data_IF_613354836245
#
_entry.id   IF_613354836245
#
_cell.length_a   1.000
_cell.length_b   1.000
_cell.length_c   1.000
_cell.angle_alpha   90.00
_cell.angle_beta   90.00
_cell.angle_gamma   90.00
#
_symmetry.space_group_name_H-M   'P 1'
#
loop_
_entity.id
_entity.type
_entity.pdbx_description
1 polymer ?
#
# COMPACT_ATOMS: atom_id res chain seq x y z
N UNK A 1 20.94 6.94 -53.58
CA UNK A 1 21.70 8.48 -52.83
C UNK A 1 20.40 8.74 -52.47
N UNK A 2 19.90 9.00 -51.15
CA UNK A 2 18.73 9.63 -50.33
C UNK A 2 19.13 11.18 -49.55
N UNK A 3 18.37 11.99 -50.13
CA UNK A 3 17.88 13.09 -49.50
C UNK A 3 16.05 13.41 -50.16
N UNK A 4 14.98 13.22 -48.75
CA UNK A 4 14.70 13.84 -47.65
C UNK A 4 13.83 15.00 -48.33
N UNK A 5 12.48 14.88 -47.70
CA UNK A 5 11.06 15.74 -48.11
C UNK A 5 11.03 15.98 -46.47
N UNK A 6 11.32 17.38 -46.80
CA UNK A 6 10.96 18.13 -45.31
C UNK A 6 9.15 18.00 -44.44
N UNK A 7 8.62 17.30 -43.21
CA UNK A 7 8.01 17.84 -42.79
C UNK A 7 7.95 19.10 -42.15
N UNK A 8 6.74 19.97 -42.50
CA UNK A 8 6.61 21.11 -41.97
C UNK A 8 6.31 21.37 -40.21
N UNK A 9 7.06 21.80 -39.26
CA UNK A 9 7.04 22.12 -38.32
C UNK A 9 5.66 22.76 -37.66
N UNK A 10 4.88 22.27 -37.49
CA UNK A 10 3.81 23.37 -36.32
C UNK A 10 4.33 23.72 -34.89
N UNK A 11 5.24 24.57 -35.02
CA UNK A 11 5.08 25.06 -33.05
C UNK A 11 4.14 25.64 -32.82
N UNK A 12 3.19 25.73 -32.31
CA UNK A 12 2.56 26.83 -31.26
C UNK A 12 2.73 26.08 -29.44
N UNK A 13 3.36 27.08 -29.00
CA UNK A 13 3.68 26.15 -27.75
C UNK A 13 2.35 26.51 -27.04
N UNK A 14 2.28 25.24 -26.29
CA UNK A 14 1.07 25.17 -25.51
C UNK A 14 1.64 25.80 -23.93
N UNK A 15 0.77 27.14 -24.00
CA UNK A 15 1.11 28.22 -23.12
C UNK A 15 0.16 27.73 -21.46
N UNK A 16 1.10 26.96 -20.56
CA UNK A 16 0.44 26.58 -19.64
C UNK A 16 0.77 27.49 -17.98
N UNK A 17 -0.13 28.62 -18.48
CA UNK A 17 -0.46 29.69 -17.52
C UNK A 17 -0.55 29.55 -16.37
N UNK A 18 0.11 28.62 -15.31
CA UNK A 18 0.31 28.40 -13.78
C UNK A 18 0.14 29.61 -13.05
N UNK A 19 -1.09 30.21 -12.95
CA UNK A 19 -1.15 31.88 -11.97
C UNK A 19 -1.23 30.69 -10.14
N UNK A 20 0.49 31.27 -9.55
CA UNK A 20 0.85 30.93 -8.36
C UNK A 20 -0.73 32.21 -7.52
N UNK A 21 -1.51 31.40 -7.53
CA UNK A 21 -2.98 31.81 -6.63
C UNK A 21 -2.21 31.60 -5.13
N UNK A 22 -2.12 33.00 -4.30
CA UNK A 22 -2.31 32.99 -2.88
C UNK A 22 -3.30 32.35 -2.51
N UNK A 23 -3.62 31.40 -1.95
CA UNK A 23 -4.79 30.86 -0.97
C UNK A 23 -4.52 30.73 0.80
N UNK A 24 -5.36 31.69 0.77
CA UNK A 24 -5.77 32.09 2.30
C UNK A 24 -6.20 31.23 2.97
N UNK A 25 -5.85 31.02 4.36
CA UNK A 25 -6.41 30.31 5.54
C UNK A 25 -7.53 29.44 5.66
N UNK A 26 -6.89 28.24 6.25
CA UNK A 26 -7.59 26.96 6.74
C UNK A 26 -7.28 25.93 6.28
N UNK A 27 -6.28 25.55 6.66
CA UNK A 27 -6.05 23.76 7.59
C UNK A 27 -6.72 22.32 6.57
N UNK A 28 -6.41 22.10 4.82
CA UNK A 28 -6.12 21.28 4.70
C UNK A 28 -5.18 20.53 3.41
N UNK A 29 -4.53 19.58 3.42
CA UNK A 29 -3.52 19.43 2.66
C UNK A 29 -4.52 19.34 1.07
N UNK A 30 -3.49 19.07 -0.01
CA UNK A 30 -4.02 19.45 -1.51
C UNK A 30 -5.10 17.98 -1.68
N UNK A 31 -3.91 16.78 -1.00
CA UNK A 31 -4.52 15.38 -1.48
C UNK A 31 -5.78 15.56 -0.52
N UNK A 32 -5.84 15.59 0.92
CA UNK A 32 -7.14 15.81 1.81
C UNK A 32 -7.84 16.40 1.51
N UNK A 33 -7.88 17.78 1.04
CA UNK A 33 -8.59 18.69 0.21
C UNK A 33 -9.17 17.78 -1.09
N UNK A 34 -8.61 17.42 -1.69
CA UNK A 34 -9.33 16.84 -2.80
C UNK A 34 -10.18 15.55 -2.19
N UNK A 35 -9.81 14.64 -1.27
CA UNK A 35 -10.77 13.43 -0.69
C UNK A 35 -11.80 14.36 -0.28
N UNK A 36 -11.66 15.01 0.57
CA UNK A 36 -12.86 15.82 1.45
C UNK A 36 -13.76 16.77 0.66
N UNK A 37 -13.19 17.32 -0.17
CA UNK A 37 -14.04 17.66 -1.15
C UNK A 37 -14.92 17.23 -1.95
N UNK A 38 -14.26 16.42 -2.58
CA UNK A 38 -15.13 15.16 -3.27
C UNK A 38 -16.05 14.25 -2.07
N UNK A 39 -15.86 13.83 -1.05
CA UNK A 39 -16.58 13.50 -0.32
C UNK A 39 -17.24 14.48 0.55
N UNK A 40 -17.33 15.40 0.62
CA UNK A 40 -18.35 16.57 0.74
C UNK A 40 -19.09 17.09 -0.06
N UNK A 41 -18.68 17.00 -1.72
CA UNK A 41 -19.70 17.20 -2.75
C UNK A 41 -20.46 15.86 -2.76
N UNK A 42 -20.09 14.61 -2.44
CA UNK A 42 -21.09 13.47 -2.30
C UNK A 42 -22.38 13.59 -1.38
N UNK A 43 -21.65 14.51 -0.24
CA UNK A 43 -22.58 14.38 0.84
C UNK A 43 -23.54 15.05 0.19
N UNK A 44 -23.42 16.36 -0.49
CA UNK A 44 -24.36 17.18 -0.56
C UNK A 44 -25.15 16.57 -2.05
N UNK A 45 -24.83 15.86 -2.62
CA UNK A 45 -25.63 15.48 -4.17
C UNK A 45 -26.28 14.57 -3.40
N UNK A 46 -25.92 13.95 -2.05
CA UNK A 46 -26.52 13.07 -1.68
C UNK A 46 -28.16 13.31 -0.61
N UNK A 47 -27.89 14.76 0.02
CA UNK A 47 -28.92 15.49 0.58
C UNK A 47 -29.50 16.06 -0.03
N UNK A 48 -29.38 16.02 -1.55
CA UNK A 48 -30.29 16.82 -2.74
C UNK A 48 -31.34 15.65 -2.92
N UNK A 49 -31.21 14.40 -2.84
CA UNK A 49 -32.04 13.36 -3.32
C UNK A 49 -32.45 12.95 -1.83
N UNK A 50 -32.50 13.09 -1.03
CA UNK A 50 -33.98 12.85 0.06
C UNK A 50 -35.12 13.89 0.18
N UNK A 51 -35.24 13.81 -1.60
CA UNK A 51 -36.72 14.43 -1.44
C UNK A 51 -37.32 13.56 -2.37
N UNK A 52 -36.51 12.87 -3.06
CA UNK A 52 -37.65 11.57 -3.51
C UNK A 52 -37.41 10.22 -3.08
N UNK A 53 -39.16 9.90 -3.06
CA UNK A 53 -39.09 8.36 -2.58
C UNK A 53 -38.68 6.97 -3.19
N UNK A 54 -38.55 6.54 -2.20
CA UNK A 54 -37.40 5.12 -2.70
C UNK A 54 -38.41 3.89 -3.48
N UNK A 55 -37.98 4.11 -4.58
CA UNK A 55 -38.33 3.29 -5.81
C UNK A 55 -37.21 1.99 -6.24
N UNK A 56 -36.92 1.09 -5.93
CA UNK A 56 -35.79 0.34 -6.37
C UNK A 56 -36.01 0.08 -7.82
N UNK A 57 -34.17 0.41 -8.38
CA UNK A 57 -34.24 -0.69 -9.57
C UNK A 57 -32.97 0.30 -10.42
N UNK A 58 -31.95 -0.67 -9.98
CA UNK A 58 -30.73 -0.57 -11.30
C UNK A 58 -31.05 0.94 -11.67
N UNK A 59 -30.02 1.48 -11.79
CA UNK A 59 -30.09 2.89 -12.99
C UNK A 59 -28.50 3.41 -12.47
N UNK A 60 -27.33 3.28 -13.22
CA UNK A 60 -26.23 3.89 -13.55
C UNK A 60 -26.00 5.12 -12.27
N UNK A 61 -24.72 4.43 -11.74
CA UNK A 61 -23.94 5.68 -11.46
C UNK A 61 -22.73 5.59 -11.97
N UNK A 62 -21.85 5.98 -12.74
CA UNK A 62 -20.58 6.26 -13.82
C UNK A 62 -19.55 6.04 -12.38
N UNK A 63 -18.58 5.38 -12.22
CA UNK A 63 -17.53 5.43 -12.37
C UNK A 63 -16.26 6.30 -11.42
N UNK A 64 -16.31 5.25 -10.59
CA UNK A 64 -14.88 5.58 -9.39
C UNK A 64 -14.50 4.93 -8.06
N UNK A 65 -13.09 4.51 -7.77
CA UNK A 65 -12.87 3.41 -7.02
C UNK A 65 -13.81 4.19 -5.06
N UNK A 66 -13.46 5.31 -5.36
CA UNK A 66 -14.14 6.11 -4.58
C UNK A 66 -15.96 5.94 -4.10
N UNK A 67 -16.54 5.86 -5.00
CA UNK A 67 -17.76 5.41 -4.61
C UNK A 67 -18.16 4.08 -4.28
N UNK A 68 -17.32 3.28 -4.41
CA UNK A 68 -16.46 1.41 -3.74
C UNK A 68 -16.33 1.67 -2.42
N UNK A 69 -15.10 2.45 -1.81
CA UNK A 69 -15.42 2.85 -0.72
C UNK A 69 -16.29 3.11 -0.10
N UNK A 70 -17.00 3.81 -0.68
CA UNK A 70 -18.36 4.70 0.07
C UNK A 70 -19.37 3.65 0.72
N UNK A 71 -19.37 2.76 -0.31
CA UNK A 71 -20.77 1.63 0.16
C UNK A 71 -20.37 0.69 0.64
N UNK A 72 -19.05 0.21 0.82
CA UNK A 72 -18.12 -0.62 1.51
C UNK A 72 -17.83 -0.74 3.20
N UNK A 73 -17.99 0.66 3.50
CA UNK A 73 -17.73 1.73 4.85
C UNK A 73 -19.17 1.41 5.15
N UNK A 74 -20.39 1.97 3.96
CA UNK A 74 -21.74 1.91 4.38
C UNK A 74 -22.12 0.50 4.92
N UNK A 75 -21.97 -1.03 3.97
CA UNK A 75 -22.89 -1.68 4.28
C UNK A 75 -21.83 -2.88 5.56
N UNK A 76 -20.69 -2.29 6.12
CA UNK A 76 -19.77 -2.62 6.98
C UNK A 76 -20.66 -2.06 8.46
N UNK A 77 -21.00 -1.22 8.08
CA UNK A 77 -21.61 -0.28 9.61
C UNK A 77 -23.42 -1.21 9.74
N UNK A 78 -23.90 -1.80 8.88
CA UNK A 78 -25.48 -2.53 8.96
C UNK A 78 -25.46 -3.77 9.58
N UNK A 79 -24.36 -4.83 9.29
CA UNK A 79 -24.16 -6.16 9.80
C UNK A 79 -24.17 -6.79 10.89
N UNK A 80 -23.83 -5.97 11.61
CA UNK A 80 -23.34 -6.53 13.29
C UNK A 80 -24.29 -5.69 14.08
N UNK A 81 -25.80 -6.37 14.40
CA UNK A 81 -26.18 -5.29 15.50
C UNK A 81 -26.05 -5.94 16.58
N UNK A 82 -25.17 -7.20 16.63
CA UNK A 82 -25.24 -7.89 18.25
C UNK A 82 -23.90 -7.37 19.18
N UNK A 83 -23.07 -6.39 18.53
CA UNK A 83 -21.65 -6.16 19.33
C UNK A 83 -21.98 -4.35 19.49
N UNK A 84 -23.09 -4.37 19.46
CA UNK A 84 -23.34 -2.52 19.84
C UNK A 84 -22.85 -2.05 20.99
N UNK A 85 -22.33 -2.95 22.04
CA UNK A 85 -22.10 -2.04 23.57
C UNK A 85 -20.46 -2.27 23.60
N UNK A 86 -19.58 -0.67 23.31
CA UNK A 86 -18.56 -0.36 24.10
C UNK A 86 -17.13 0.21 23.22
N UNK A 87 -17.74 -0.03 21.89
CA UNK A 87 -16.52 0.79 21.09
C UNK A 87 -17.03 1.84 20.50
N UNK A 88 -16.69 2.93 20.27
CA UNK A 88 -17.13 4.30 19.59
C UNK A 88 -16.20 3.77 17.88
N UNK A 89 -17.17 3.93 17.13
CA UNK A 89 -16.10 3.56 16.00
C UNK A 89 -15.14 4.95 15.76
N UNK A 90 -13.89 4.38 15.37
CA UNK A 90 -12.76 5.27 15.09
C UNK A 90 -13.29 6.00 13.98
N UNK A 91 -13.11 7.52 14.21
CA UNK A 91 -13.42 8.54 13.04
C UNK A 91 -12.13 7.94 11.50
N UNK A 92 -13.07 8.66 10.14
CA UNK A 92 -12.31 7.94 9.19
C UNK A 92 -10.69 8.95 9.36
N UNK A 93 -10.85 10.38 9.95
CA UNK A 93 -9.48 10.57 10.12
C UNK A 93 -8.58 9.84 10.64
N UNK A 94 -8.85 9.40 11.66
CA UNK A 94 -7.88 8.39 13.00
C UNK A 94 -7.54 7.13 11.82
N UNK A 95 -8.83 6.64 11.19
CA UNK A 95 -8.23 5.56 10.31
C UNK A 95 -6.99 5.91 9.29
N UNK A 96 -7.24 6.89 8.53
CA UNK A 96 -6.85 7.65 8.06
C UNK A 96 -5.36 7.92 8.47
N UNK A 97 -5.02 8.50 9.80
CA UNK A 97 -3.98 8.81 9.88
C UNK A 97 -2.93 7.11 10.47
N UNK A 98 -3.63 6.27 10.78
CA UNK A 98 -3.14 5.14 10.95
C UNK A 98 -2.43 4.31 9.92
N UNK A 99 -3.29 4.94 8.76
CA UNK A 99 -2.61 3.96 7.22
C UNK A 99 -1.54 4.89 6.87
N UNK A 100 -1.39 6.27 6.78
CA UNK A 100 -0.65 6.94 6.69
C UNK A 100 0.22 6.61 7.23
N UNK A 101 0.81 6.62 8.71
CA UNK A 101 1.31 5.91 9.57
C UNK A 101 2.28 4.69 8.95
N UNK A 102 1.52 4.11 8.61
CA UNK A 102 1.74 2.19 8.26
C UNK A 102 2.56 2.54 6.77
N UNK A 103 2.07 3.42 5.93
CA UNK A 103 2.84 3.50 4.80
C UNK A 103 4.09 4.19 5.06
N UNK A 104 4.18 5.56 5.72
CA UNK A 104 5.48 5.85 5.95
C UNK A 104 6.81 4.88 6.90
N UNK A 105 6.03 4.19 7.38
CA UNK A 105 6.84 3.57 8.41
C UNK A 105 7.22 2.29 7.25
N UNK A 106 6.81 1.67 5.91
CA UNK A 106 6.93 0.69 5.41
C UNK A 106 8.45 1.65 4.21
N UNK A 107 8.17 2.75 4.02
CA UNK A 107 9.73 2.67 3.35
C UNK A 107 10.81 4.38 3.45
N UNK A 108 11.27 4.28 3.63
CA UNK A 108 12.30 5.48 4.26
C UNK A 108 11.94 6.65 2.92
N UNK A 109 11.61 7.49 4.20
CA UNK A 109 11.22 9.04 3.72
C UNK A 109 10.45 9.39 4.77
N UNK A 110 9.29 10.62 4.61
CA UNK A 110 8.95 11.12 6.14
C UNK A 110 9.29 11.71 6.78
N UNK A 111 9.21 13.09 6.61
CA UNK A 111 10.28 14.52 7.33
C UNK A 111 9.94 14.07 8.93
N UNK A 112 9.09 13.09 9.83
CA UNK A 112 9.07 13.00 11.12
C UNK A 112 9.49 11.09 11.39
N UNK A 113 9.42 10.36 10.42
CA UNK A 113 9.75 9.12 9.87
C UNK A 113 11.33 8.88 10.10
N UNK A 114 11.84 7.97 11.37
CA UNK A 114 13.44 7.48 11.20
C UNK A 114 13.63 5.92 11.00
N UNK A 115 14.06 5.45 10.25
CA UNK A 115 13.78 3.65 10.08
C UNK A 115 14.88 3.26 10.90
N UNK A 116 16.14 4.39 10.43
CA UNK A 116 17.45 3.72 11.05
C UNK A 116 17.13 3.54 12.74
N UNK A 117 16.47 4.46 13.25
CA UNK A 117 16.27 4.53 14.79
C UNK A 117 15.76 2.94 15.38
N UNK A 118 16.33 2.68 16.42
CA UNK A 118 15.26 1.45 17.36
C UNK A 118 14.42 1.83 18.02
N UNK A 119 14.73 3.51 18.68
CA UNK A 119 13.99 4.01 19.66
C UNK A 119 13.20 5.24 18.67
N UNK A 120 12.31 6.14 19.55
CA UNK A 120 11.75 7.21 18.65
C UNK A 120 11.80 6.99 17.10
N UNK A 121 11.18 6.05 16.34
CA UNK A 121 11.15 6.05 14.71
C UNK A 121 10.02 6.65 14.57
N UNK A 122 9.20 7.44 15.50
CA UNK A 122 8.51 7.98 14.69
C UNK A 122 8.56 9.68 15.74
N UNK A 123 8.78 11.02 15.03
CA UNK A 123 9.58 11.70 16.13
C UNK A 123 8.77 13.13 15.45
N UNK A 124 7.78 13.50 15.60
CA UNK A 124 7.19 14.60 15.84
C UNK A 124 6.96 15.82 16.05
N UNK A 125 8.18 15.90 17.27
CA UNK A 125 8.64 16.93 17.94
C UNK A 125 10.61 17.19 17.48
N UNK A 126 10.86 16.72 16.89
CA UNK A 126 11.97 16.42 16.57
C UNK A 126 12.01 18.57 15.57
N UNK A 127 13.31 18.60 15.80
CA UNK A 127 13.36 19.91 15.15
C UNK A 127 14.41 20.03 13.74
N UNK A 128 12.74 19.71 12.59
CA UNK A 128 13.37 19.64 11.17
C UNK A 128 13.58 21.60 10.76
N UNK A 129 13.73 22.55 11.82
CA UNK A 129 13.68 23.73 11.24
C UNK A 129 15.43 23.87 10.76
N UNK A 130 16.35 23.27 10.63
CA UNK A 130 17.50 23.20 10.20
C UNK A 130 17.80 22.47 8.67
N UNK A 131 18.22 23.51 7.65
CA UNK A 131 18.43 22.78 6.50
C UNK A 131 19.48 22.01 6.47
N UNK A 132 20.44 21.39 6.91
CA UNK A 132 20.99 20.25 7.11
C UNK A 132 20.22 19.07 7.07
N UNK A 133 19.56 19.09 8.22
CA UNK A 133 18.67 18.06 8.85
C UNK A 133 17.59 17.83 7.90
N UNK A 134 17.03 18.64 7.21
CA UNK A 134 16.10 18.36 6.39
C UNK A 134 16.46 17.72 4.87
N UNK A 135 17.59 18.54 4.39
CA UNK A 135 18.20 18.29 2.91
C UNK A 135 18.97 16.90 3.33
N UNK A 136 19.80 17.01 4.53
CA UNK A 136 20.28 15.79 4.60
C UNK A 136 19.62 14.12 4.77
N UNK A 137 18.26 14.58 5.36
CA UNK A 137 17.39 13.53 5.83
C UNK A 137 16.89 12.92 4.60
N UNK A 138 15.98 13.80 3.59
CA UNK A 138 16.34 13.42 2.06
C UNK A 138 17.42 12.96 0.85
N UNK A 139 17.91 13.12 1.50
CA UNK A 139 19.49 12.75 0.25
C UNK A 139 19.50 11.76 0.91
N UNK A 140 19.94 11.15 2.50
CA UNK A 140 20.14 9.80 2.83
C UNK A 140 18.69 8.91 2.90
N UNK A 141 17.58 9.15 2.42
CA UNK A 141 16.50 8.54 2.30
C UNK A 141 16.17 8.12 1.00
N UNK A 142 16.64 9.01 0.02
CA UNK A 142 17.30 8.41 -0.95
C UNK A 142 17.88 7.48 -1.37
N UNK A 143 18.69 7.51 -0.72
CA UNK A 143 20.57 7.16 -0.56
C UNK A 143 19.97 5.52 -0.02
N UNK A 144 18.96 5.35 0.75
CA UNK A 144 18.10 3.90 1.15
C UNK A 144 17.42 3.59 0.43
N UNK A 145 16.15 3.90 -0.06
CA UNK A 145 15.42 3.54 -1.14
C UNK A 145 16.27 3.14 -2.24
N UNK A 146 17.93 3.62 -2.99
CA UNK A 146 18.82 2.99 -3.90
C UNK A 146 18.90 1.65 -3.07
N UNK A 147 19.56 1.47 -2.13
CA UNK A 147 20.07 0.36 -1.24
C UNK A 147 18.60 -0.80 -1.25
N UNK A 148 18.04 0.04 -1.10
CA UNK A 148 16.79 -1.24 -0.77
C UNK A 148 16.28 -2.06 -2.23
N UNK A 149 16.41 -0.89 -3.22
CA UNK A 149 16.19 -1.48 -4.99
C UNK A 149 17.08 -2.63 -4.79
N UNK A 150 18.58 -2.49 -4.66
CA UNK A 150 19.23 -3.95 -4.66
C UNK A 150 18.89 -4.76 -3.52
N UNK A 151 18.41 -4.57 -2.29
CA UNK A 151 17.84 -6.02 -1.70
C UNK A 151 17.02 -6.33 -1.43
N UNK A 152 15.34 -5.56 -2.56
CA UNK A 152 14.56 -6.51 -3.23
C UNK A 152 15.53 -7.03 -4.74
N UNK A 153 16.09 -6.30 -5.22
CA UNK A 153 16.59 -7.64 -6.24
C UNK A 153 17.05 -8.93 -5.64
N UNK A 154 17.68 -8.66 -4.49
CA UNK A 154 18.02 -9.95 -3.61
C UNK A 154 16.75 -10.30 -2.80
N UNK A 155 17.43 -10.69 -1.41
CA UNK A 155 16.25 -11.47 -0.48
C UNK A 155 15.30 -10.90 0.14
N UNK A 156 15.16 -9.09 -0.11
CA UNK A 156 13.89 -8.41 0.08
C UNK A 156 14.51 -7.45 1.13
N UNK A 157 14.22 -5.94 0.99
CA UNK A 157 14.45 -4.69 1.82
C UNK A 157 13.56 -5.13 2.97
N UNK A 158 14.53 -4.30 4.33
CA UNK A 158 13.64 -4.67 5.74
C UNK A 158 12.44 -3.41 5.32
N UNK A 159 11.72 -3.29 5.88
CA UNK A 159 10.59 -2.40 6.78
C UNK A 159 9.97 -2.29 8.38
N UNK A 160 9.21 -1.29 8.52
CA UNK A 160 8.98 -1.08 9.91
C UNK A 160 7.47 -1.43 10.32
N UNK A 161 6.88 -1.54 10.69
CA UNK A 161 5.22 -1.73 11.22
C UNK A 161 4.93 -1.58 12.58
N UNK A 162 3.60 -1.21 13.01
CA UNK A 162 2.94 -1.06 14.12
C UNK A 162 2.46 -2.62 14.74
N UNK A 163 3.33 -3.31 15.81
CA UNK A 163 2.43 -4.84 16.31
C UNK A 163 0.96 -4.03 17.24
N UNK A 164 0.59 -5.20 17.37
CA UNK A 164 -0.71 -5.55 18.17
C UNK A 164 -0.28 -5.12 19.62
N UNK A 165 0.78 -4.80 20.12
CA UNK A 165 1.16 -4.22 21.35
C UNK A 165 0.89 -2.65 21.06
N UNK A 166 1.35 -2.17 20.10
CA UNK A 166 1.63 -0.68 19.24
C UNK A 166 2.78 -0.36 19.65
N UNK A 167 4.07 -1.79 19.42
CA UNK A 167 5.40 -1.44 19.37
C UNK A 167 5.56 -1.68 17.99
N UNK A 168 7.10 -0.94 17.38
CA UNK A 168 7.60 -0.41 16.05
C UNK A 168 8.20 -1.86 16.19
N UNK A 169 7.72 -2.54 14.97
CA UNK A 169 8.56 -4.02 14.75
C UNK A 169 9.40 -3.78 13.51
N UNK A 170 10.52 -5.08 13.13
CA UNK A 170 10.74 -5.05 12.03
C UNK A 170 10.16 -6.23 10.83
N UNK A 171 9.87 -5.92 9.33
CA UNK A 171 9.60 -6.83 8.68
C UNK A 171 10.49 -6.93 8.04
N UNK A 172 10.54 -7.86 6.66
CA UNK A 172 11.09 -7.89 5.68
C UNK A 172 9.84 -8.56 4.42
N UNK A 173 10.09 -7.40 3.54
CA UNK A 173 9.58 -7.41 2.20
C UNK A 173 9.90 -8.76 1.45
N UNK A 174 9.44 -8.97 0.08
CA UNK A 174 9.77 -10.40 -0.62
C UNK A 174 10.47 -9.71 -1.59
N UNK A 175 11.77 -10.52 -1.85
CA UNK A 175 12.52 -9.91 -3.36
C UNK A 175 12.87 -11.28 -4.06
N UNK A 176 13.03 -10.47 -4.94
CA UNK A 176 13.01 -11.51 -6.54
C UNK A 176 14.29 -12.56 -6.30
N UNK A 177 15.62 -12.17 -5.53
CA UNK A 177 15.98 -13.59 -5.31
C UNK A 177 15.54 -14.45 -4.37
N UNK A 178 15.32 -14.24 -3.35
CA UNK A 178 14.48 -14.68 -2.21
C UNK A 178 13.26 -15.31 -2.47
N UNK A 179 12.07 -15.17 -3.82
CA UNK A 179 11.68 -15.65 -4.41
C UNK A 179 12.09 -16.76 -5.51
N UNK A 180 12.97 -16.79 -6.51
CA UNK A 180 13.65 -17.56 -6.99
C UNK A 180 14.22 -18.66 -6.40
N UNK A 181 14.93 -18.52 -5.34
CA UNK A 181 15.64 -19.71 -4.29
C UNK A 181 14.28 -20.39 -3.57
N UNK A 182 13.15 -19.72 -3.29
CA UNK A 182 12.12 -20.32 -2.48
C UNK A 182 11.26 -21.54 -4.16
N UNK A 183 11.27 -21.01 -5.12
CA UNK A 183 10.80 -21.29 -6.03
C UNK A 183 11.96 -22.81 -6.57
N UNK A 184 12.87 -23.05 -6.41
CA UNK A 184 13.58 -24.21 -6.34
C UNK A 184 13.57 -25.18 -5.33
N UNK A 185 13.58 -24.26 -4.26
CA UNK A 185 13.25 -24.86 -2.81
C UNK A 185 12.20 -26.22 -3.08
N UNK A 186 10.95 -25.60 -3.30
CA UNK A 186 9.72 -25.82 -3.32
C UNK A 186 9.63 -27.01 -4.69
N UNK A 187 10.19 -26.77 -5.74
CA UNK A 187 10.24 -27.58 -6.87
C UNK A 187 11.12 -28.73 -6.66
N UNK A 188 12.34 -28.33 -5.85
CA UNK A 188 13.02 -29.87 -5.24
C UNK A 188 12.63 -30.83 -4.34
N UNK A 189 11.66 -29.53 -3.09
CA UNK A 189 10.71 -30.62 -2.13
C UNK A 189 9.00 -31.59 -2.90
N UNK A 190 9.09 -30.36 -3.95
CA UNK A 190 8.30 -31.67 -4.71
C UNK A 190 8.59 -32.44 -5.46
N UNK A 191 9.26 -32.66 -6.41
CA UNK A 191 9.80 -33.66 -6.88
C UNK A 191 10.60 -35.27 -6.18
N UNK A 192 10.83 -34.38 -5.24
CA UNK A 192 11.79 -35.42 -4.19
C UNK A 192 10.46 -36.23 -3.45
N UNK A 193 9.01 -35.84 -3.58
CA UNK A 193 8.37 -35.97 -3.09
C UNK A 193 8.63 -35.71 -1.33
N UNK A 194 9.24 -34.79 -0.96
CA UNK A 194 9.11 -34.47 0.06
C UNK A 194 10.28 -34.50 0.97
N UNK A 195 11.15 -35.72 0.44
CA UNK A 195 12.89 -36.02 1.09
C UNK A 195 13.46 -35.09 1.41
N UNK A 196 13.75 -33.53 0.44
CA UNK A 196 14.02 -32.53 0.81
C UNK A 196 13.41 -31.59 0.93
N UNK A 197 12.21 -31.53 1.67
CA UNK A 197 11.65 -30.58 2.63
C UNK A 197 12.41 -29.57 3.00
N UNK A 198 12.31 -28.61 3.01
CA UNK A 198 12.97 -27.13 3.43
C UNK A 198 12.26 -26.94 5.17
N UNK A 199 13.53 -26.61 5.83
CA UNK A 199 13.57 -26.77 7.27
C UNK A 199 12.60 -26.26 8.06
N UNK A 200 11.49 -27.07 8.81
CA UNK A 200 10.73 -26.77 9.18
C UNK A 200 9.43 -27.24 8.74
N UNK A 201 9.56 -28.27 7.55
CA UNK A 201 8.24 -28.24 7.14
C UNK A 201 8.06 -29.74 6.97
N UNK A 202 6.54 -30.04 7.87
CA UNK A 202 6.29 -31.41 7.85
C UNK A 202 6.48 -32.09 6.97
N UNK A 203 7.46 -33.30 7.31
CA UNK A 203 7.61 -34.58 5.81
C UNK A 203 6.27 -35.30 5.79
N UNK A 204 5.87 -35.76 4.46
CA UNK A 204 4.99 -36.75 4.12
C UNK A 204 5.00 -37.71 4.58
N UNK A 205 4.00 -38.36 5.73
CA UNK A 205 4.00 -39.80 6.14
C UNK A 205 3.82 -40.89 5.49
N UNK A 206 3.16 -40.75 4.46
CA UNK A 206 2.69 -41.59 3.43
C UNK A 206 2.56 -41.35 1.84
N UNK A 207 2.19 -42.34 1.33
CA UNK A 207 2.35 -41.86 -0.46
C UNK A 207 0.93 -41.24 -0.77
N UNK A 208 -0.11 -41.13 -0.22
CA UNK A 208 -0.78 -40.06 0.00
C UNK A 208 -0.41 -38.86 0.19
N UNK A 209 0.08 -38.42 1.11
CA UNK A 209 0.75 -37.31 1.62
C UNK A 209 1.71 -36.80 1.14
N UNK A 210 2.61 -37.64 0.46
CA UNK A 210 3.91 -37.44 -0.88
C UNK A 210 3.14 -36.73 -2.29
N UNK A 211 2.22 -37.55 -2.59
CA UNK A 211 1.42 -37.06 -3.93
C UNK A 211 0.76 -36.07 -3.41
N UNK A 212 -0.16 -35.44 -2.38
CA UNK A 212 -0.32 -34.12 -1.85
C UNK A 212 0.53 -32.76 -1.77
N UNK A 213 1.74 -33.56 -1.57
CA UNK A 213 3.07 -32.83 -1.48
C UNK A 213 3.56 -32.51 -2.44
N UNK A 214 3.47 -33.17 -3.24
CA UNK A 214 4.17 -33.10 -4.87
C UNK A 214 3.56 -31.63 -5.44
N UNK A 215 1.77 -31.98 -5.70
CA UNK A 215 1.20 -30.93 -5.99
C UNK A 215 1.28 -30.03 -5.34
N UNK A 216 1.12 -29.86 -4.26
CA UNK A 216 1.13 -28.74 -3.44
C UNK A 216 2.61 -27.69 -3.73
N UNK A 217 3.54 -28.34 -3.92
CA UNK A 217 5.09 -27.62 -4.04
C UNK A 217 5.04 -27.10 -5.58
N UNK A 218 4.42 -28.09 -6.13
CA UNK A 218 5.13 -27.68 -7.56
C UNK A 218 3.81 -26.28 -8.03
N UNK A 219 3.02 -27.01 -7.90
CA UNK A 219 1.38 -25.84 -8.81
C UNK A 219 1.34 -24.81 -7.75
N UNK A 220 0.88 -24.93 -5.86
CA UNK A 220 0.54 -23.64 -5.73
C UNK A 220 1.56 -23.43 -4.98
N UNK A 221 2.74 -23.46 -4.26
CA UNK A 221 3.97 -23.33 -3.82
C UNK A 221 4.89 -22.58 -5.53
N UNK A 222 5.51 -23.11 -6.12
CA UNK A 222 6.64 -22.49 -6.74
C UNK A 222 5.73 -21.83 -8.03
N UNK A 223 4.58 -22.68 -8.73
CA UNK A 223 4.12 -21.37 -9.68
C UNK A 223 3.40 -20.48 -8.89
N UNK A 224 2.51 -20.70 -8.33
CA UNK A 224 1.63 -20.16 -8.14
C UNK A 224 2.15 -19.28 -6.80
N UNK A 225 2.78 -19.54 -5.98
CA UNK A 225 2.82 -18.31 -4.81
C UNK A 225 4.47 -17.66 -4.89
N UNK A 226 4.92 -18.54 -5.79
CA UNK A 226 7.27 -17.47 -6.27
C UNK A 226 6.66 -17.24 -7.47
N UNK A 227 6.57 -17.87 -8.78
CA UNK A 227 6.25 -17.38 -10.03
C UNK A 227 5.15 -15.73 -9.96
N UNK A 228 4.09 -16.48 -9.77
CA UNK A 228 2.95 -15.67 -10.36
C UNK A 228 2.48 -14.48 -9.39
N UNK A 229 3.05 -14.71 -8.30
CA UNK A 229 2.55 -14.01 -6.94
C UNK A 229 3.91 -13.40 -6.51
N UNK A 230 5.28 -14.08 -6.21
CA UNK A 230 6.66 -13.42 -6.03
C UNK A 230 7.60 -12.46 -6.85
N UNK A 231 7.34 -12.97 -7.83
CA UNK A 231 7.94 -12.36 -9.01
C UNK A 231 7.25 -10.70 -9.41
N UNK A 232 5.95 -10.60 -9.68
CA UNK A 232 5.68 -9.34 -9.40
C UNK A 232 5.43 -8.58 -8.39
N UNK A 233 5.70 -8.84 -7.54
CA UNK A 233 5.39 -8.26 -6.20
C UNK A 233 7.06 -7.75 -6.03
N UNK A 234 7.85 -8.68 -5.85
CA UNK A 234 9.49 -8.27 -6.20
C UNK A 234 9.33 -7.23 -6.80
N UNK A 235 8.95 -6.97 -8.32
CA UNK A 235 9.45 -5.99 -9.25
C UNK A 235 8.63 -5.14 -8.30
N UNK A 236 7.06 -5.04 -8.22
CA UNK A 236 6.36 -3.56 -7.56
C UNK A 236 7.37 -2.87 -6.39
N UNK A 237 8.04 -3.85 -5.43
CA UNK A 237 8.75 -3.23 -4.82
C UNK A 237 10.17 -2.26 -4.59
N UNK A 238 10.95 -3.03 -6.26
CA UNK A 238 11.77 -2.39 -7.05
C UNK A 238 11.61 -1.27 -7.43
N UNK A 239 10.42 -1.16 -8.19
CA UNK A 239 9.49 0.10 -8.48
C UNK A 239 9.21 1.00 -7.42
N UNK A 240 8.41 0.55 -6.52
CA UNK A 240 8.01 1.27 -5.77
C UNK A 240 9.16 2.36 -4.79
N UNK A 241 10.56 1.85 -4.44
CA UNK A 241 11.63 1.97 -3.87
C UNK A 241 12.63 3.10 -4.74
N UNK A 242 12.22 2.69 -6.30
CA UNK A 242 12.44 3.48 -7.16
C UNK A 242 11.90 5.23 -7.40
N UNK A 243 10.68 5.23 -7.20
CA UNK A 243 9.60 6.13 -7.19
C UNK A 243 10.04 6.97 -6.24
N UNK A 244 10.63 6.18 -5.09
CA UNK A 244 10.76 7.16 -3.84
C UNK A 244 11.71 7.50 -3.49
N UNK A 245 12.93 7.05 -4.21
CA UNK A 245 14.00 7.75 -4.01
C UNK A 245 14.02 8.53 -5.11
N UNK A 246 13.56 8.74 -5.98
CA UNK A 246 13.45 10.31 -7.03
C UNK A 246 12.54 10.95 -6.81
N UNK A 247 11.68 11.00 -5.73
CA UNK A 247 10.97 11.73 -4.77
C UNK A 247 11.48 12.56 -3.46
N UNK A 248 12.55 11.92 -2.77
CA UNK A 248 12.68 12.69 -1.63
C UNK A 248 14.45 13.13 -2.42
N UNK A 249 14.80 12.65 -3.64
CA UNK A 249 15.27 13.41 -4.41
C UNK A 249 15.19 14.77 -4.74
N UNK A 250 13.66 14.71 -5.60
CA UNK A 250 12.89 16.00 -5.40
C UNK A 250 12.32 17.19 -4.46
N UNK A 251 12.21 16.37 -3.22
CA UNK A 251 11.82 17.41 -1.84
C UNK A 251 13.18 18.19 -1.55
N UNK A 252 14.71 17.76 -1.82
CA UNK A 252 15.32 18.41 -1.52
C UNK A 252 15.15 19.96 -2.04
N UNK A 253 15.13 20.18 -2.79
CA UNK A 253 14.72 21.25 -4.10
C UNK A 253 13.83 22.19 -3.15
N UNK A 254 12.53 21.93 -2.58
CA UNK A 254 12.18 22.74 -1.97
C UNK A 254 12.59 22.99 -0.42
N UNK A 255 13.28 22.06 -0.08
CA UNK A 255 13.61 21.79 1.43
C UNK A 255 14.70 22.65 1.35
N UNK A 256 15.71 22.70 0.18
CA UNK A 256 16.95 23.83 0.45
C UNK A 256 16.18 25.23 0.07
N UNK A 257 14.55 25.27 -0.17
CA UNK A 257 14.75 26.57 -1.08
C UNK A 257 13.73 27.25 0.16
N UNK A 258 12.57 26.90 0.47
CA UNK A 258 11.25 27.23 1.33
C UNK A 258 11.16 26.52 2.28
N UNK A 259 12.03 25.85 2.41
CA UNK A 259 11.42 24.60 3.90
C UNK A 259 12.62 25.83 4.91
N UNK A 260 13.41 26.72 4.85
CA UNK A 260 14.02 27.68 5.76
C UNK A 260 13.19 28.28 6.74
N UNK A 261 11.52 28.15 6.00
CA UNK A 261 10.51 29.26 6.88
C UNK A 261 9.81 27.99 7.27
N UNK A 262 9.24 28.49 8.46
CA UNK A 262 7.87 27.04 9.14
C UNK A 262 6.84 26.45 7.98
N UNK A 263 6.26 28.05 7.65
CA UNK A 263 5.59 27.97 6.31
C UNK A 263 5.56 26.63 5.05
N UNK A 264 6.79 26.91 4.80
CA UNK A 264 7.41 26.41 3.50
C UNK A 264 7.75 25.15 3.92
N UNK A 265 8.10 24.95 5.06
CA UNK A 265 8.39 23.63 6.10
C UNK A 265 7.58 22.35 5.73
N UNK A 266 6.17 23.19 6.80
CA UNK A 266 5.16 22.21 6.93
C UNK A 266 4.42 21.99 5.44
N UNK A 267 4.42 22.74 4.45
CA UNK A 267 3.70 22.63 2.65
C UNK A 267 4.52 21.41 2.26
N UNK A 268 6.03 21.68 2.27
CA UNK A 268 6.81 20.68 1.73
C UNK A 268 6.60 19.34 2.28
N UNK A 269 6.71 19.17 3.79
CA UNK A 269 6.67 18.04 4.17
C UNK A 269 5.47 17.20 4.09
N UNK A 270 4.03 18.04 4.19
CA UNK A 270 2.52 17.64 4.21
C UNK A 270 2.74 17.06 2.46
N UNK A 271 3.13 17.90 1.68
CA UNK A 271 2.58 17.22 0.35
C UNK A 271 3.73 16.53 -0.24
N UNK A 272 4.95 15.76 0.33
CA UNK A 272 5.72 14.70 0.20
C UNK A 272 5.37 13.56 0.49
N UNK A 273 5.27 13.76 2.12
CA UNK A 273 4.42 12.62 2.80
C UNK A 273 3.74 11.92 2.32
N UNK A 274 2.07 13.07 1.73
CA UNK A 274 1.11 12.48 1.00
C UNK A 274 0.99 11.77 0.06
N UNK A 275 2.42 12.58 -0.46
CA UNK A 275 2.81 11.58 -2.03
C UNK A 275 2.98 10.13 -2.38
N UNK A 276 4.05 10.52 -1.01
CA UNK A 276 4.62 8.97 -0.43
C UNK A 276 3.91 7.74 -0.46
N UNK A 277 2.69 8.54 0.46
CA UNK A 277 1.60 7.31 0.87
C UNK A 277 0.54 7.23 -0.65
N UNK A 278 0.71 8.67 -1.36
CA UNK A 278 -0.18 7.88 -2.46
C UNK A 278 0.38 6.70 -3.58
N UNK A 279 2.08 6.53 -3.22
CA UNK A 279 3.04 5.69 -4.25
C UNK A 279 2.93 4.72 -3.56
N UNK A 280 2.71 4.34 -2.24
CA UNK A 280 2.51 3.64 -1.62
C UNK A 280 1.45 2.89 -1.63
N UNK A 281 0.25 3.50 -1.88
CA UNK A 281 -1.43 3.14 -1.67
C UNK A 281 -1.23 2.17 -3.23
N UNK A 282 -0.66 3.58 -4.54
CA UNK A 282 -0.99 2.24 -5.82
C UNK A 282 -0.28 1.24 -5.68
N UNK A 283 0.85 1.24 -5.12
CA UNK A 283 1.44 -0.32 -5.20
C UNK A 283 1.20 -1.29 -4.34
N UNK A 284 0.51 -0.91 -3.01
CA UNK A 284 -0.66 -1.69 -2.42
C UNK A 284 -2.05 -2.33 -3.04
N UNK A 285 -2.28 -1.85 -3.93
CA UNK A 285 -3.36 -2.05 -5.01
C UNK A 285 -2.93 -2.75 -5.95
N UNK A 286 -2.15 -2.49 -6.35
CA UNK A 286 -1.95 -2.90 -7.90
C UNK A 286 -1.69 -4.78 -7.66
N UNK A 287 -2.16 -5.05 -9.03
CA UNK A 287 -2.21 -6.79 -8.51
C UNK A 287 -1.11 -7.20 -8.16
N UNK A 288 -1.15 -8.27 -7.62
CA UNK A 288 0.09 -8.58 -6.51
C UNK A 288 0.78 -8.02 -5.48
N UNK A 289 0.81 -6.29 -5.46
CA UNK A 289 0.90 -5.57 -4.44
C UNK A 289 0.41 -6.41 -3.06
N UNK A 290 0.92 -5.26 -2.41
CA UNK A 290 0.84 -5.81 -0.90
C UNK A 290 -0.59 -6.34 -0.46
N UNK A 291 -1.50 -5.24 -0.50
CA UNK A 291 -3.25 -5.73 -0.58
C UNK A 291 -3.84 -6.54 -2.00
N UNK A 292 -3.09 -6.49 -2.51
CA UNK A 292 -3.77 -7.34 -3.98
C UNK A 292 -3.51 -9.23 -3.81
N UNK A 293 -1.95 -9.18 -2.96
CA UNK A 293 -1.71 -10.11 -2.81
C UNK A 293 -2.67 -11.06 -1.60
N UNK A 294 -2.92 -10.52 -0.85
CA UNK A 294 -3.45 -10.81 0.62
C UNK A 294 -5.30 -11.08 0.31
N UNK A 295 -5.69 -10.20 -0.56
CA UNK A 295 -6.99 -10.27 -1.26
C UNK A 295 -7.28 -11.41 -2.34
N UNK A 296 -6.44 -11.97 -2.30
CA UNK A 296 -6.36 -13.02 -3.81
C UNK A 296 -5.93 -14.61 -2.87
N UNK A 297 -5.56 -14.47 -2.11
CA UNK A 297 -5.42 -15.43 -1.35
C UNK A 297 -6.55 -16.48 -0.40
N UNK A 298 -6.90 -17.34 -1.18
CA UNK A 298 -8.08 -17.88 -0.63
C UNK A 298 -7.41 -19.09 0.31
N UNK A 299 -8.29 -19.33 1.60
CA UNK A 299 -7.87 -19.98 2.25
C UNK A 299 -8.88 -21.45 3.05
N UNK A 300 -8.60 -21.93 2.54
CA UNK A 300 -9.87 -22.75 1.87
C UNK A 300 -10.20 -24.03 3.45
N UNK A 301 -9.51 -23.75 4.35
CA UNK A 301 -9.40 -24.70 5.81
C UNK A 301 -10.78 -23.29 6.62
N UNK A 302 -11.28 -22.16 5.74
CA UNK A 302 -12.41 -21.44 6.84
C UNK A 302 -13.04 -21.25 5.95
N UNK A 303 -13.55 -22.31 4.82
CA UNK A 303 -14.84 -22.46 4.10
C UNK A 303 -15.44 -21.81 3.68
N UNK A 304 -16.52 -20.58 3.51
CA UNK A 304 -16.89 -19.43 3.15
C UNK A 304 -15.70 -18.02 3.41
N UNK A 305 -15.66 -18.37 5.16
CA UNK A 305 -14.93 -17.09 6.05
C UNK A 305 -13.58 -17.62 5.06
N UNK A 306 -13.19 -18.00 4.52
CA UNK A 306 -11.91 -18.27 3.58
C UNK A 306 -11.66 -17.67 2.16
N UNK A 307 -13.14 -17.54 1.89
CA UNK A 307 -13.04 -16.13 0.75
C UNK A 307 -12.27 -14.77 0.87
N UNK A 308 -11.75 -14.47 0.10
CA UNK A 308 -10.56 -13.20 0.84
C UNK A 308 -11.62 -11.90 0.83
N UNK A 309 -12.82 -11.49 0.21
CA UNK A 309 -13.44 -10.39 0.84
C UNK A 309 -13.54 -10.78 2.28
N UNK A 310 -14.65 -11.73 2.25
CA UNK A 310 -15.00 -12.14 3.58
C UNK A 310 -13.93 -12.26 4.84
N UNK A 311 -12.62 -12.92 4.67
CA UNK A 311 -11.60 -13.08 5.29
C UNK A 311 -11.25 -12.02 5.65
N UNK A 312 -11.05 -10.92 4.58
CA UNK A 312 -10.39 -9.38 5.08
C UNK A 312 -11.58 -8.86 5.98
N UNK A 313 -12.85 -9.06 5.75
CA UNK A 313 -13.70 -8.31 6.81
C UNK A 313 -14.14 -8.61 8.16
N UNK A 314 -13.88 -9.90 7.88
CA UNK A 314 -14.01 -10.66 9.40
C UNK A 314 -13.01 -10.86 10.11
N UNK A 315 -11.64 -9.90 9.29
CA UNK A 315 -10.47 -9.97 10.30
C UNK A 315 -9.94 -9.45 11.24
N UNK A 316 -9.61 -9.13 12.52
CA UNK A 316 -9.63 -8.62 13.45
C UNK A 316 -8.35 -7.23 12.68
N UNK A 317 -8.31 -5.86 13.38
CA UNK A 317 -7.55 -4.71 13.10
C UNK A 317 -6.18 -5.48 13.02
N UNK A 318 -5.94 -6.37 14.28
CA UNK A 318 -4.13 -6.98 14.44
C UNK A 318 -4.31 -8.36 14.18
N UNK A 319 -3.59 -8.96 13.34
CA UNK A 319 -3.59 -9.80 13.18
C UNK A 319 -2.74 -10.95 14.28
N UNK A 320 -3.68 -11.48 15.01
CA UNK A 320 -2.99 -12.62 15.95
C UNK A 320 -2.38 -13.40 15.59
N UNK A 321 -2.55 -13.98 14.10
CA UNK A 321 -2.79 -15.71 13.58
C UNK A 321 -2.31 -15.84 12.51
N UNK A 322 -2.73 -14.51 11.60
CA UNK A 322 -2.52 -14.79 10.02
C UNK A 322 -1.36 -14.25 9.47
N UNK A 323 -0.65 -14.64 9.27
CA UNK A 323 0.69 -14.61 8.41
C UNK A 323 0.25 -13.04 7.39
N UNK A 324 -0.72 -13.16 6.98
CA UNK A 324 -0.65 -12.11 5.80
C UNK A 324 -1.27 -10.67 6.03
N UNK A 325 -1.62 -10.68 7.72
CA UNK A 325 -2.50 -9.36 8.30
C UNK A 325 -0.89 -9.01 9.45
N UNK A 326 0.06 -9.76 9.66
CA UNK A 326 0.85 -9.68 10.49
C UNK A 326 1.67 -7.68 10.73
N UNK A 327 1.30 -7.55 9.20
CA UNK A 327 2.31 -6.24 9.09
C UNK A 327 1.65 -5.07 8.89
N UNK A 328 0.00 -4.47 9.08
CA UNK A 328 -0.50 -4.24 8.21
C UNK A 328 -1.91 -4.03 9.52
N UNK A 329 -2.35 -2.77 10.09
CA UNK A 329 -3.63 -2.74 11.11
C UNK A 329 -4.30 -2.19 9.87
N UNK A 330 -5.26 -3.56 10.20
CA UNK A 330 -6.51 -3.76 9.48
C UNK A 330 -7.51 -2.91 9.91
N UNK A 331 -7.68 -2.00 9.95
CA UNK A 331 -8.53 -0.68 10.24
C UNK A 331 -10.18 -1.09 9.42
N UNK A 332 -11.40 -0.46 9.40
CA UNK A 332 -12.09 -0.41 8.03
C UNK A 332 -11.56 0.31 7.09
N UNK A 333 -11.53 1.32 7.00
CA UNK A 333 -10.33 1.86 5.81
C UNK A 333 -9.09 1.17 4.92
N UNK A 334 -8.35 0.57 5.84
CA UNK A 334 -7.45 -1.13 5.21
C UNK A 334 -8.37 -1.84 4.41
N UNK A 335 -9.67 -2.39 5.22
CA UNK A 335 -10.55 -3.37 4.63
C UNK A 335 -11.11 -2.72 3.39
N UNK A 336 -11.15 -1.75 3.39
CA UNK A 336 -11.94 -0.89 2.04
C UNK A 336 -10.83 -0.89 0.69
N UNK A 337 -9.74 -0.68 1.18
CA UNK A 337 -8.80 -0.24 -0.04
C UNK A 337 -8.51 -1.78 -0.56
N UNK A 338 -8.23 -2.68 0.27
CA UNK A 338 -8.12 -3.85 0.02
C UNK A 338 -9.29 -4.57 -0.76
N UNK A 339 -10.46 -4.36 -0.11
CA UNK A 339 -11.86 -4.38 -1.03
C UNK A 339 -11.84 -3.76 -2.35
N UNK A 340 -11.20 -2.58 -2.98
CA UNK A 340 -10.84 -1.71 -3.89
C UNK A 340 -10.10 -2.82 -5.11
N UNK A 341 -9.07 -3.55 -4.09
CA UNK A 341 -7.69 -3.94 -5.12
C UNK A 341 -8.22 -5.64 -5.69
N UNK A 342 -9.48 -6.31 -4.87
CA UNK A 342 -9.93 -7.09 -5.30
C UNK A 342 -10.79 -6.86 -6.27
N UNK A 343 -11.22 -5.37 -7.04
CA UNK A 343 -11.92 -5.04 -8.05
C UNK A 343 -11.01 -4.58 -9.18
N UNK A 344 -9.63 -4.51 -9.24
CA UNK A 344 -8.72 -4.47 -10.14
C UNK A 344 -8.55 -6.15 -11.18
N UNK A 345 -9.02 -6.17 -12.41
CA UNK A 345 -8.68 -7.31 -13.05
C UNK A 345 -7.18 -7.62 -13.01
N UNK A 346 -6.30 -8.60 -12.81
CA UNK A 346 -5.72 -9.23 -13.11
C UNK A 346 -5.52 -9.47 -15.10
N UNK A 347 -5.06 -8.71 -15.96
CA UNK A 347 -4.97 -9.26 -17.30
C UNK A 347 -3.96 -9.65 -17.30
N UNK A 348 -4.25 -11.00 -17.36
CA UNK A 348 -3.06 -12.36 -17.75
C UNK A 348 -2.62 -12.16 -19.33
#
# INVERSE_FOLDING_TARGET
>A
MIESSKVGKSSKPIEFDVKFGAYSSRETSPFRKIIYDEVERCDRELNKRQTYDYDTVTSRIEGGALSLLERNAFETLVTNTEIKKKIQPMSLKDQFQKYKEDQLLSNPGGDHFDLDKKTHVIDYQGDQSQFAVRVGKDMKDAGKNIINIFKDFGPGAPFKYIDKDGLVQEGKKVGLGGTLVSFFKDMASGVTLGKCAPEGEKLPTNALESTKHFFKKIFVNALFKDVVVGVPRSAIHISENAVLACMNLAEVVPDATIGNCKKGQEITTEVFDDAQVLVDFVADIVPMGEAGARTMAVTFKKGLKGFPLINNITSPEHGTTDEKWRYVRNTPFRKTIESVATLIPIRI
#
